data_IF_301915068318
#
_entry.id   IF_301915068318
#
_cell.length_a   1.000
_cell.length_b   1.000
_cell.length_c   1.000
_cell.angle_alpha   90.00
_cell.angle_beta   90.00
_cell.angle_gamma   90.00
#
_symmetry.space_group_name_H-M   'P 1'
#
loop_
_entity.id
_entity.type
_entity.pdbx_description
1 polymer ?
#
# COMPACT_ATOMS: atom_id res chain seq x y z
N UNK A 1 21.55 -69.58 -45.55
CA UNK A 1 20.38 -69.03 -45.67
C UNK A 1 19.87 -68.17 -43.88
N UNK A 2 20.03 -66.84 -44.15
CA UNK A 2 19.73 -66.37 -43.31
C UNK A 2 18.31 -66.35 -42.51
N UNK A 3 18.34 -66.29 -40.73
CA UNK A 3 16.79 -65.81 -40.59
C UNK A 3 17.85 -64.59 -38.94
N UNK A 4 16.98 -63.71 -39.63
CA UNK A 4 16.96 -62.53 -37.79
C UNK A 4 16.54 -62.84 -36.95
N UNK A 5 17.45 -62.26 -35.71
CA UNK A 5 16.82 -62.19 -34.31
C UNK A 5 15.58 -60.83 -34.67
N UNK A 6 14.25 -61.01 -34.28
CA UNK A 6 13.68 -60.04 -34.07
C UNK A 6 14.06 -59.55 -32.58
N UNK A 7 14.46 -58.25 -32.60
CA UNK A 7 14.40 -57.38 -31.67
C UNK A 7 13.11 -56.31 -31.02
N UNK A 8 13.06 -56.92 -29.41
CA UNK A 8 11.65 -56.38 -29.33
C UNK A 8 11.93 -55.05 -28.03
N UNK A 9 11.58 -54.20 -29.27
CA UNK A 9 11.74 -52.78 -28.34
C UNK A 9 10.73 -52.87 -27.60
N UNK A 10 11.07 -52.14 -25.62
CA UNK A 10 10.12 -51.93 -24.86
C UNK A 10 10.13 -50.21 -25.05
N UNK A 11 8.84 -50.00 -25.76
CA UNK A 11 8.69 -48.61 -25.59
C UNK A 11 8.15 -48.12 -24.03
N UNK A 12 9.36 -47.26 -23.32
CA UNK A 12 9.02 -46.92 -21.90
C UNK A 12 7.73 -45.56 -22.47
N UNK A 13 7.12 -45.79 -21.88
CA UNK A 13 5.94 -44.03 -21.58
C UNK A 13 6.58 -43.49 -20.40
N UNK A 14 7.59 -42.67 -20.72
CA UNK A 14 7.98 -40.92 -19.56
C UNK A 14 6.28 -40.31 -19.47
N UNK A 15 5.52 -41.08 -18.53
CA UNK A 15 3.83 -40.12 -18.03
C UNK A 15 5.10 -38.66 -17.29
N UNK A 16 5.24 -37.27 -18.43
CA UNK A 16 5.38 -36.34 -17.68
C UNK A 16 4.35 -35.87 -16.67
N UNK A 17 4.74 -35.64 -15.69
CA UNK A 17 3.34 -35.37 -14.60
C UNK A 17 3.77 -33.81 -14.89
N UNK A 18 2.71 -32.75 -14.89
CA UNK A 18 2.99 -31.23 -14.90
C UNK A 18 2.45 -30.97 -13.45
N UNK A 19 3.56 -30.74 -12.60
CA UNK A 19 3.59 -30.46 -11.01
C UNK A 19 2.91 -28.62 -11.79
N UNK A 20 1.43 -28.51 -11.43
CA UNK A 20 0.94 -27.30 -11.32
C UNK A 20 1.48 -26.84 -9.88
N UNK A 21 2.65 -25.68 -10.07
CA UNK A 21 2.88 -24.55 -9.13
C UNK A 21 1.80 -23.93 -8.70
N UNK A 22 1.12 -24.29 -8.08
CA UNK A 22 0.04 -23.50 -7.14
C UNK A 22 1.29 -22.04 -6.32
N UNK A 23 1.37 -21.20 -7.28
CA UNK A 23 1.85 -20.10 -6.24
C UNK A 23 0.87 -19.70 -5.05
N UNK A 24 1.79 -19.98 -3.79
CA UNK A 24 1.13 -19.44 -2.92
C UNK A 24 0.48 -18.12 -2.93
N UNK A 25 -1.34 -18.16 -2.65
CA UNK A 25 -1.32 -16.24 -2.43
C UNK A 25 -0.37 -15.96 -1.20
N UNK A 26 0.04 -14.84 -1.30
CA UNK A 26 0.66 -13.63 -0.76
C UNK A 26 -0.18 -14.04 0.99
N UNK A 27 0.46 -14.70 1.63
CA UNK A 27 -0.43 -14.11 2.76
C UNK A 27 -1.01 -13.03 3.10
N UNK A 28 -2.02 -12.84 3.71
CA UNK A 28 -2.44 -11.77 3.89
C UNK A 28 -1.64 -10.94 4.75
N UNK A 29 -0.99 -9.47 4.47
CA UNK A 29 -0.31 -8.95 5.59
C UNK A 29 -0.88 -8.19 6.26
N UNK A 30 -0.73 -8.06 7.29
CA UNK A 30 -1.85 -7.33 8.38
C UNK A 30 -1.14 -5.63 7.96
N UNK A 31 -0.12 -4.99 7.65
CA UNK A 31 0.07 -4.20 7.23
C UNK A 31 -0.21 -3.22 6.40
N UNK A 32 -0.92 -3.96 5.23
CA UNK A 32 -1.46 -3.13 4.29
C UNK A 32 -2.69 -2.20 4.46
N UNK A 33 -2.29 -1.16 3.94
CA UNK A 33 -3.48 -0.08 4.17
C UNK A 33 -3.64 0.82 3.32
N UNK A 34 -4.40 1.59 2.75
CA UNK A 34 -5.15 2.63 1.85
C UNK A 34 -5.10 4.18 2.15
N UNK A 35 -4.56 4.49 0.76
CA UNK A 35 -4.14 5.84 0.54
C UNK A 35 -5.39 6.44 -0.10
N UNK A 36 -6.34 6.48 0.34
CA UNK A 36 -7.50 6.62 -0.41
C UNK A 36 -7.72 7.97 -0.84
N UNK A 37 -8.06 8.25 -2.38
CA UNK A 37 -8.38 9.41 -2.88
C UNK A 37 -9.48 9.18 -3.56
N UNK A 38 -10.41 10.10 -2.88
CA UNK A 38 -11.72 10.27 -3.16
C UNK A 38 -12.61 9.85 -4.43
N UNK A 39 -12.72 9.63 -5.61
CA UNK A 39 -13.15 9.77 -6.71
C UNK A 39 -14.98 9.96 -7.09
N UNK A 40 -15.02 11.69 -6.91
CA UNK A 40 -16.20 12.56 -6.89
C UNK A 40 -17.26 11.60 -8.34
N UNK A 41 -16.65 11.46 -9.12
CA UNK A 41 -17.49 10.66 -10.75
C UNK A 41 -17.96 9.69 -10.12
N UNK A 42 -17.29 8.12 -9.63
CA UNK A 42 -17.59 7.30 -9.09
C UNK A 42 -17.58 6.64 -8.08
N UNK A 43 -18.60 7.71 -6.44
CA UNK A 43 -18.40 7.53 -5.44
C UNK A 43 -18.53 5.67 -5.10
N UNK A 44 -19.24 5.14 -5.90
CA UNK A 44 -19.47 4.10 -5.53
C UNK A 44 -18.88 2.66 -5.35
N UNK A 45 -17.65 3.04 -6.40
CA UNK A 45 -16.17 2.24 -6.08
C UNK A 45 -15.50 2.46 -4.98
N UNK A 46 -15.64 2.99 -4.05
CA UNK A 46 -14.93 3.27 -2.67
C UNK A 46 -15.67 2.38 -1.75
N UNK A 47 -16.51 1.75 -2.01
CA UNK A 47 -17.18 0.57 -1.11
C UNK A 47 -16.30 -1.04 -1.50
N UNK A 48 -15.52 -0.66 -2.57
CA UNK A 48 -14.50 -1.78 -3.05
C UNK A 48 -13.50 -2.53 -1.94
N UNK A 49 -13.00 -1.39 -1.33
CA UNK A 49 -11.53 -1.79 -0.31
C UNK A 49 -12.34 -1.77 0.87
N UNK A 50 -13.26 -2.07 1.42
CA UNK A 50 -14.13 -2.68 2.84
C UNK A 50 -14.73 -3.94 2.66
N UNK A 51 -15.33 -3.93 1.05
CA UNK A 51 -15.66 -5.60 0.39
C UNK A 51 -14.54 -6.94 0.94
N UNK A 52 -15.04 -7.86 1.28
CA UNK A 52 -14.70 -9.23 1.73
C UNK A 52 -14.30 -9.70 0.42
N UNK A 53 -13.31 -10.67 0.30
CA UNK A 53 -12.10 -10.52 1.27
C UNK A 53 -11.41 -9.56 1.06
N UNK A 54 -11.11 -8.31 1.86
CA UNK A 54 -10.00 -7.54 2.19
C UNK A 54 -8.66 -8.12 2.88
N UNK A 55 -7.61 -7.33 2.95
CA UNK A 55 -6.69 -7.31 3.71
C UNK A 55 -6.13 -6.07 4.18
N UNK A 56 -6.96 -5.30 4.05
CA UNK A 56 -6.30 -3.37 4.43
C UNK A 56 -6.80 -3.48 6.30
N UNK A 57 -5.85 -2.59 6.72
CA UNK A 57 -6.26 -2.98 8.04
C UNK A 57 -6.26 -1.32 8.83
N UNK A 58 -5.64 -0.50 7.97
CA UNK A 58 -5.39 0.91 8.07
C UNK A 58 -5.83 2.31 6.82
N UNK A 59 -6.37 2.64 6.92
CA UNK A 59 -6.07 4.30 5.72
C UNK A 59 -6.26 5.36 6.32
N UNK A 60 -5.68 6.29 5.10
CA UNK A 60 -5.54 8.01 5.03
C UNK A 60 -6.10 8.72 3.88
N UNK A 61 -6.48 10.06 4.12
CA UNK A 61 -7.31 10.26 3.06
C UNK A 61 -6.70 11.70 2.80
N UNK A 62 -5.75 12.00 3.06
CA UNK A 62 -4.94 13.45 3.09
C UNK A 62 -5.41 14.27 3.68
N UNK A 63 -6.20 14.08 4.60
CA UNK A 63 -7.37 15.02 5.88
C UNK A 63 -7.41 14.70 6.81
N UNK A 64 -7.81 15.63 7.87
CA UNK A 64 -7.74 15.23 9.38
C UNK A 64 -9.27 14.64 9.72
N UNK A 65 -10.13 14.09 8.62
CA UNK A 65 -11.39 13.66 9.42
C UNK A 65 -11.61 12.14 8.53
N UNK A 66 -11.98 11.70 8.87
CA UNK A 66 -12.54 9.82 8.56
C UNK A 66 -13.43 10.26 7.12
N UNK A 67 -13.47 9.33 6.53
CA UNK A 67 -14.38 8.74 5.23
C UNK A 67 -15.74 8.24 5.61
N UNK A 68 -17.14 9.34 5.39
CA UNK A 68 -17.84 8.44 5.67
C UNK A 68 -18.54 7.12 5.25
N UNK A 69 -17.83 6.73 4.14
CA UNK A 69 -18.08 5.55 3.66
C UNK A 69 -17.31 4.37 4.25
N UNK A 70 -16.61 4.71 5.10
CA UNK A 70 -15.94 3.76 6.30
C UNK A 70 -16.50 4.01 7.51
N UNK A 71 -17.62 4.61 7.84
CA UNK A 71 -18.03 5.39 9.64
C UNK A 71 -18.61 3.83 9.55
N UNK A 72 -19.04 2.42 9.40
CA UNK A 72 -19.63 1.59 9.32
C UNK A 72 -18.42 0.65 10.19
N UNK A 73 -17.26 0.40 9.81
CA UNK A 73 -15.71 -0.59 10.17
C UNK A 73 -15.55 -0.08 11.38
N UNK A 74 -15.18 -1.10 12.01
CA UNK A 74 -14.56 -0.78 13.60
C UNK A 74 -13.09 0.11 13.58
N UNK A 75 -12.92 0.93 13.67
CA UNK A 75 -11.01 1.67 13.92
C UNK A 75 -10.34 0.20 14.35
N UNK A 76 -10.68 -0.64 14.66
CA UNK A 76 -9.83 -1.98 15.46
C UNK A 76 -9.31 -2.52 14.03
N UNK A 77 -10.76 -2.55 13.18
CA UNK A 77 -10.45 -3.50 11.56
C UNK A 77 -9.66 -2.83 10.88
N UNK A 78 -10.24 -1.29 10.08
CA UNK A 78 -9.73 -0.66 9.99
C UNK A 78 -9.78 0.76 10.16
N UNK A 79 -8.36 1.27 10.99
CA UNK A 79 -7.63 2.38 11.47
C UNK A 79 -7.52 3.21 10.58
N UNK A 80 -9.28 4.26 10.76
CA UNK A 80 -8.38 5.63 10.33
C UNK A 80 -7.39 6.60 10.64
N UNK A 81 -6.40 7.54 10.10
CA UNK A 81 -4.95 7.79 10.51
C UNK A 81 -5.15 9.18 10.09
N UNK A 82 -4.95 10.57 10.79
CA UNK A 82 -5.13 11.70 10.41
C UNK A 82 -4.24 12.13 9.55
N UNK A 83 -4.43 12.54 9.05
CA UNK A 83 -2.83 13.50 7.92
C UNK A 83 -3.23 15.39 8.33
N UNK A 84 -1.95 15.81 8.66
CA UNK A 84 -1.76 17.23 8.89
C UNK A 84 -1.28 17.51 7.02
N UNK A 85 -1.63 17.30 6.17
CA UNK A 85 -0.92 17.38 4.78
C UNK A 85 -0.22 18.79 4.60
N UNK A 86 -0.78 19.81 4.91
CA UNK A 86 0.21 20.98 4.28
C UNK A 86 0.48 22.19 5.57
N UNK A 87 1.12 23.53 5.08
CA UNK A 87 0.77 24.14 6.17
C UNK A 87 -0.43 25.54 5.65
N UNK A 88 -1.00 25.62 7.18
CA UNK A 88 -1.88 26.43 7.39
C UNK A 88 -1.41 28.22 7.05
N UNK A 89 -2.78 28.80 6.07
CA UNK A 89 -1.93 30.28 6.62
C UNK A 89 -1.34 31.00 7.86
N UNK A 90 -1.42 30.35 8.64
CA UNK A 90 -0.95 30.71 10.21
C UNK A 90 -0.23 29.72 10.54
N UNK A 91 1.10 30.23 11.34
CA UNK A 91 2.02 29.62 11.78
C UNK A 91 1.45 28.88 13.41
N UNK A 92 0.30 29.70 13.72
CA UNK A 92 -0.44 29.68 15.44
C UNK A 92 -2.07 28.75 15.04
N UNK A 93 -1.85 28.26 13.85
CA UNK A 93 -3.62 27.47 13.53
C UNK A 93 -2.80 26.06 14.18
N UNK A 94 -4.51 25.74 15.43
CA UNK A 94 -4.08 24.68 16.52
C UNK A 94 -4.95 23.84 15.31
N UNK A 95 -5.74 23.90 14.49
CA UNK A 95 -7.14 23.33 13.90
C UNK A 95 -7.02 22.20 13.63
N UNK A 96 -5.46 21.49 12.95
CA UNK A 96 -5.78 19.53 13.01
C UNK A 96 -5.55 19.24 14.41
N UNK A 97 -5.14 19.94 15.85
CA UNK A 97 -4.54 19.44 16.73
C UNK A 97 -6.36 19.30 17.58
N UNK A 98 -6.74 20.16 17.09
CA UNK A 98 -8.52 20.43 17.51
C UNK A 98 -9.44 19.35 17.06
N UNK A 99 -8.90 19.22 15.92
CA UNK A 99 -9.78 18.32 15.10
C UNK A 99 -9.76 16.85 15.68
N UNK A 100 -8.47 16.48 16.00
CA UNK A 100 -7.99 15.15 16.10
C UNK A 100 -8.48 15.05 17.61
N UNK A 101 -8.62 16.03 18.60
CA UNK A 101 -8.45 15.97 20.27
C UNK A 101 -10.29 15.48 20.01
N UNK A 102 -11.44 16.06 19.25
CA UNK A 102 -12.15 16.05 18.94
C UNK A 102 -12.76 15.11 18.52
N UNK A 103 -12.15 13.85 17.64
CA UNK A 103 -12.29 12.62 17.05
C UNK A 103 -12.03 11.52 18.49
N UNK A 104 -10.95 12.17 18.92
CA UNK A 104 -10.57 11.36 20.50
C UNK A 104 -11.64 11.14 21.53
N UNK A 105 -11.84 12.43 22.10
CA UNK A 105 -12.60 13.04 23.12
C UNK A 105 -14.38 13.23 23.06
N UNK A 106 -14.56 14.02 21.77
CA UNK A 106 -15.89 13.86 21.79
C UNK A 106 -16.65 12.81 20.90
N UNK A 107 -15.85 12.29 19.80
CA UNK A 107 -16.70 11.16 18.81
C UNK A 107 -16.09 9.85 19.47
N UNK A 108 -15.33 9.45 20.57
CA UNK A 108 -14.70 8.28 21.00
C UNK A 108 -14.24 7.33 19.78
N UNK A 109 -13.40 8.06 18.75
CA UNK A 109 -12.72 7.41 17.94
C UNK A 109 -11.36 7.39 18.52
N UNK A 110 -10.75 5.64 18.19
CA UNK A 110 -9.27 5.90 18.74
C UNK A 110 -8.19 6.34 18.19
N UNK A 111 -7.73 7.68 18.26
CA UNK A 111 -7.13 7.53 16.90
C UNK A 111 -5.60 7.40 18.14
N UNK A 112 -5.10 6.51 17.33
CA UNK A 112 -3.71 6.47 18.25
C UNK A 112 -2.49 6.71 17.14
N UNK A 113 -2.66 6.62 15.80
CA UNK A 113 -1.09 7.39 14.98
C UNK A 113 -1.49 8.46 14.00
N UNK A 114 -0.91 9.12 13.92
CA UNK A 114 -1.10 10.78 12.89
C UNK A 114 0.21 10.93 11.49
N UNK A 115 -0.61 10.66 10.77
CA UNK A 115 0.90 11.58 9.36
C UNK A 115 1.13 12.93 10.08
N UNK A 116 2.13 13.42 9.18
CA UNK A 116 2.19 15.16 9.12
C UNK A 116 2.51 14.82 7.91
N UNK A 117 2.90 16.10 7.49
CA UNK A 117 3.22 17.01 6.20
C UNK A 117 3.44 15.97 5.00
N UNK A 118 2.63 15.70 3.58
CA UNK A 118 3.15 15.42 2.83
C UNK A 118 3.58 16.07 1.97
N UNK A 119 4.84 15.41 1.34
CA UNK A 119 6.22 15.98 0.35
C UNK A 119 6.61 17.73 0.87
N UNK A 120 6.98 17.84 2.08
CA UNK A 120 7.09 19.18 2.18
C UNK A 120 8.07 19.96 1.58
N UNK A 121 9.24 18.87 0.88
CA UNK A 121 10.06 19.14 -0.30
C UNK A 121 10.08 19.28 -1.56
N UNK A 122 8.48 18.66 -1.50
CA UNK A 122 8.08 19.10 -3.05
C UNK A 122 6.81 20.36 -3.17
N UNK A 123 7.27 20.69 -4.83
CA UNK A 123 6.56 22.09 -4.84
C UNK A 123 4.78 21.63 -5.03
N UNK A 124 3.95 22.66 -5.23
CA UNK A 124 2.34 22.64 -5.12
C UNK A 124 2.22 21.85 -6.51
N UNK A 125 3.03 22.21 -7.08
CA UNK A 125 2.96 21.88 -9.07
C UNK A 125 2.80 21.05 -9.01
N UNK A 126 3.39 19.64 -8.42
CA UNK A 126 3.55 18.21 -8.54
C UNK A 126 2.79 17.41 -7.47
N UNK A 127 1.56 18.20 -6.54
CA UNK A 127 0.88 17.28 -5.50
C UNK A 127 1.60 17.63 -4.23
N UNK A 128 3.07 17.89 -3.91
CA UNK A 128 3.66 18.28 -2.56
C UNK A 128 3.30 19.49 -1.73
N UNK A 129 3.22 19.69 -0.55
CA UNK A 129 3.05 20.90 0.09
C UNK A 129 3.49 21.89 0.55
N UNK A 130 5.14 21.75 0.09
CA UNK A 130 6.41 22.97 -0.39
C UNK A 130 6.03 24.00 0.49
N UNK A 131 6.88 23.52 2.00
CA UNK A 131 6.75 23.20 3.22
C UNK A 131 8.55 24.11 3.80
N UNK A 132 8.80 25.13 4.69
CA UNK A 132 10.31 25.51 4.51
C UNK A 132 10.21 24.26 5.93
N UNK A 133 11.42 23.63 6.68
CA UNK A 133 11.44 23.35 6.92
C UNK A 133 11.67 23.90 8.61
N UNK A 134 11.62 25.25 8.68
CA UNK A 134 11.49 26.29 10.27
C UNK A 134 9.94 26.12 9.97
N UNK A 135 9.37 26.82 9.25
CA UNK A 135 7.71 26.82 9.03
C UNK A 135 7.16 25.32 9.90
N UNK A 136 7.60 24.03 9.33
CA UNK A 136 7.36 22.61 9.57
C UNK A 136 7.39 22.48 10.85
N UNK A 137 9.18 23.02 11.03
CA UNK A 137 9.46 22.72 12.68
C UNK A 137 8.14 23.85 13.90
N UNK A 138 7.63 25.00 13.47
CA UNK A 138 6.72 25.71 14.50
C UNK A 138 5.26 24.64 14.42
N UNK A 139 4.94 24.48 13.13
CA UNK A 139 3.41 23.52 13.10
C UNK A 139 3.70 22.38 14.13
N UNK A 140 4.63 21.74 13.74
CA UNK A 140 5.31 20.49 14.40
C UNK A 140 4.83 20.94 16.12
N UNK A 141 5.86 21.72 16.32
CA UNK A 141 5.53 22.27 17.77
C UNK A 141 4.10 22.76 18.15
N UNK A 142 3.96 23.10 17.74
CA UNK A 142 2.21 23.26 17.76
C UNK A 142 1.38 22.52 17.90
N UNK A 143 1.21 21.70 16.67
CA UNK A 143 0.29 20.84 16.89
C UNK A 143 0.42 19.16 16.83
N UNK A 144 1.77 18.56 16.94
CA UNK A 144 2.31 17.66 16.93
C UNK A 144 2.61 16.61 18.41
N UNK A 145 3.03 18.02 19.08
CA UNK A 145 4.14 17.61 20.60
C UNK A 145 2.80 17.37 21.45
N UNK A 146 1.55 18.25 21.18
CA UNK A 146 1.03 17.52 21.91
C UNK A 146 0.00 16.90 21.69
N UNK A 147 0.11 16.18 20.36
CA UNK A 147 -0.41 15.06 20.27
C UNK A 147 0.35 13.71 20.64
N UNK A 148 1.51 13.62 20.84
CA UNK A 148 2.82 12.63 21.16
C UNK A 148 2.26 12.67 22.98
N UNK A 149 2.08 14.19 23.74
CA UNK A 149 1.93 14.09 25.06
C UNK A 149 0.79 13.34 25.33
N UNK A 150 -0.63 13.07 24.59
CA UNK A 150 -1.35 12.55 24.62
C UNK A 150 -1.14 11.36 24.26
N UNK A 151 -0.20 10.89 23.86
CA UNK A 151 -0.22 9.22 23.72
C UNK A 151 -0.03 8.82 22.28
N UNK A 152 -0.66 9.85 21.38
CA UNK A 152 -0.38 9.33 19.37
C UNK A 152 0.94 9.93 19.20
N UNK A 153 1.10 8.60 18.51
CA UNK A 153 2.22 8.32 17.79
C UNK A 153 2.28 9.23 16.64
N UNK A 154 3.60 9.92 15.95
CA UNK A 154 3.39 11.18 15.09
C UNK A 154 4.52 10.30 13.98
N UNK A 155 3.98 9.95 12.71
CA UNK A 155 5.20 10.00 11.67
C UNK A 155 6.43 11.55 11.36
N UNK A 156 7.38 11.22 10.80
CA UNK A 156 7.67 12.23 10.62
C UNK A 156 7.10 12.69 8.92
N UNK A 157 7.47 13.85 8.39
CA UNK A 157 7.29 14.25 6.99
C UNK A 157 7.55 13.56 5.66
N UNK A 158 6.66 13.33 5.01
CA UNK A 158 6.68 12.72 3.98
C UNK A 158 7.66 13.18 2.92
N UNK A 159 8.53 12.87 3.24
CA UNK A 159 9.34 13.90 2.03
C UNK A 159 9.35 13.12 0.66
N UNK A 160 9.19 13.49 -0.46
CA UNK A 160 9.38 13.02 -2.02
C UNK A 160 10.96 11.92 -1.87
N UNK A 161 10.69 11.03 -2.91
CA UNK A 161 11.63 9.86 -3.17
C UNK A 161 13.04 10.35 -3.71
N UNK A 162 13.25 11.61 -3.84
CA UNK A 162 14.23 12.76 -4.23
C UNK A 162 15.46 12.55 -3.27
N UNK A 163 16.73 13.22 -4.07
CA UNK A 163 17.40 13.46 -3.14
C UNK A 163 17.68 14.98 -1.98
N UNK A 164 16.28 15.70 -2.35
CA UNK A 164 15.99 16.67 -1.13
C UNK A 164 15.69 16.13 -0.02
N UNK A 165 14.44 15.13 0.13
CA UNK A 165 13.86 14.78 1.23
C UNK A 165 15.04 14.45 2.30
N UNK A 166 15.72 13.61 2.94
CA UNK A 166 16.36 13.40 3.57
C UNK A 166 16.99 14.96 4.24
N UNK A 167 17.95 15.54 3.43
CA UNK A 167 18.31 16.78 3.65
C UNK A 167 17.29 17.80 4.64
N UNK A 168 16.21 17.83 3.95
CA UNK A 168 15.22 18.70 4.72
C UNK A 168 14.60 18.25 5.64
N UNK A 169 14.54 16.37 5.93
CA UNK A 169 13.75 16.39 7.29
C UNK A 169 14.94 16.50 8.53
N UNK A 170 16.30 16.16 8.30
CA UNK A 170 17.69 17.17 8.85
C UNK A 170 17.82 18.28 9.57
N UNK A 171 17.38 19.10 8.32
CA UNK A 171 16.93 20.54 9.13
C UNK A 171 15.64 20.46 9.79
N UNK A 172 14.41 20.11 9.16
CA UNK A 172 13.32 20.17 10.29
C UNK A 172 13.60 19.78 11.61
N UNK A 173 14.21 18.55 11.63
CA UNK A 173 14.41 18.41 13.23
C UNK A 173 15.46 19.09 13.76
N UNK A 174 16.37 19.58 13.35
CA UNK A 174 17.50 20.34 13.99
C UNK A 174 16.39 21.92 14.44
N UNK A 175 15.61 22.55 13.50
CA UNK A 175 14.76 23.61 13.81
C UNK A 175 14.17 23.75 14.98
N UNK A 176 13.09 22.36 14.74
CA UNK A 176 12.00 22.02 15.83
C UNK A 176 12.98 21.46 17.27
N UNK A 177 14.47 20.73 17.22
CA UNK A 177 15.11 20.96 18.40
C UNK A 177 15.46 22.16 19.32
N UNK A 178 15.82 23.13 18.34
CA UNK A 178 16.25 24.56 18.70
C UNK A 178 14.78 25.47 19.20
N UNK A 179 13.80 25.20 18.71
CA UNK A 179 12.28 25.96 19.02
C UNK A 179 11.84 25.15 20.31
N UNK A 180 12.14 24.02 20.88
CA UNK A 180 12.10 23.05 22.36
C UNK A 180 12.97 23.30 23.13
N UNK A 181 13.98 23.65 22.50
CA UNK A 181 15.10 23.72 23.34
C UNK A 181 15.22 25.48 24.55
N UNK A 182 15.85 25.06 25.48
CA UNK A 182 15.98 26.82 26.01
C UNK A 182 17.19 26.25 26.56
N UNK A 183 18.48 28.00 27.03
CA UNK A 183 19.31 27.84 27.42
C UNK A 183 19.98 26.90 28.44
N UNK A 184 19.23 26.15 29.46
CA UNK A 184 19.14 25.80 30.40
C UNK A 184 18.78 23.90 30.23
N UNK A 185 18.06 23.78 28.64
CA UNK A 185 18.07 22.56 29.00
C UNK A 185 17.43 22.16 27.12
N UNK A 186 18.68 21.49 26.62
CA UNK A 186 18.81 21.44 25.27
C UNK A 186 17.69 20.06 25.27
N UNK A 187 16.64 19.79 24.14
CA UNK A 187 16.07 18.96 24.08
C UNK A 187 15.99 18.32 22.38
N UNK A 188 15.68 17.29 21.80
CA UNK A 188 15.81 16.90 20.65
C UNK A 188 14.10 16.60 20.38
N UNK A 189 14.02 17.09 19.21
CA UNK A 189 12.41 16.90 18.40
C UNK A 189 12.51 15.08 18.29
N UNK A 190 11.08 14.89 18.66
CA UNK A 190 11.13 13.45 18.91
C UNK A 190 9.58 13.22 17.66
N UNK A 191 9.80 11.82 17.33
CA UNK A 191 8.69 11.24 16.12
C UNK A 191 8.90 9.86 16.75
N UNK A 192 7.78 8.83 16.05
CA UNK A 192 7.38 7.36 16.48
C UNK A 192 8.23 6.58 15.32
N UNK A 193 7.74 7.03 13.90
CA UNK A 193 8.33 6.54 13.09
C UNK A 193 8.15 7.32 12.07
N UNK A 194 9.22 6.61 10.51
CA UNK A 194 9.89 7.32 9.92
C UNK A 194 8.60 7.16 8.24
N UNK A 195 8.64 7.93 8.12
CA UNK A 195 7.32 7.73 6.65
C UNK A 195 8.24 8.16 5.46
N UNK A 196 7.79 7.19 4.47
CA UNK A 196 8.39 7.02 3.04
C UNK A 196 7.57 6.79 1.95
N UNK A 197 7.62 7.90 1.18
CA UNK A 197 7.30 7.94 -0.15
C UNK A 197 8.09 7.35 -1.59
N UNK A 198 7.98 6.70 -2.30
CA UNK A 198 8.51 5.98 -3.32
C UNK A 198 7.90 6.21 -4.73
N UNK A 199 8.08 6.76 -5.82
CA UNK A 199 7.77 6.59 -6.99
C UNK A 199 9.04 6.02 -8.31
N UNK A 200 9.37 4.78 -8.69
CA UNK A 200 10.43 4.22 -8.98
C UNK A 200 10.55 3.03 -9.19
N UNK A 201 11.99 2.62 -9.52
CA UNK A 201 11.79 0.88 -9.69
C UNK A 201 12.63 0.40 -8.25
N UNK A 202 12.46 -0.53 -8.08
CA UNK A 202 12.42 -1.68 -6.74
C UNK A 202 13.71 -1.49 -6.09
N UNK A 203 14.95 -1.40 -6.89
CA UNK A 203 16.42 -1.33 -6.56
C UNK A 203 16.67 -0.02 -5.76
N UNK A 204 15.77 1.47 -6.44
CA UNK A 204 15.81 2.85 -5.90
C UNK A 204 15.15 2.46 -4.43
N UNK A 205 13.71 1.84 -4.51
CA UNK A 205 12.98 1.81 -3.30
C UNK A 205 14.39 1.53 -1.98
N UNK A 206 14.37 0.56 -2.32
CA UNK A 206 15.26 -0.92 -1.07
C UNK A 206 16.56 0.32 -1.32
N UNK A 207 17.44 1.12 -1.69
CA UNK A 207 18.57 1.68 -1.63
C UNK A 207 17.72 2.76 -1.09
N UNK A 208 16.73 3.71 -0.84
CA UNK A 208 16.07 4.81 -0.48
C UNK A 208 15.72 4.47 1.02
N UNK A 209 15.14 3.36 1.85
CA UNK A 209 14.88 2.75 3.08
C UNK A 209 16.38 2.52 3.44
N UNK A 210 17.77 2.12 2.48
CA UNK A 210 18.33 1.55 3.64
C UNK A 210 19.24 3.00 4.26
N UNK A 211 18.83 4.12 3.19
CA UNK A 211 19.37 5.64 3.56
C UNK A 211 18.57 6.12 4.95
N UNK A 212 17.31 5.83 4.42
CA UNK A 212 16.48 6.25 5.93
C UNK A 212 16.83 5.82 7.11
N UNK A 213 16.99 4.22 6.87
CA UNK A 213 17.40 3.49 8.17
C UNK A 213 18.87 3.83 8.69
N UNK A 214 19.35 4.12 8.10
CA UNK A 214 20.76 4.32 8.68
C UNK A 214 20.50 6.06 9.71
N UNK A 215 19.65 7.03 8.77
CA UNK A 215 19.43 8.18 9.07
C UNK A 215 18.91 8.22 10.45
N UNK A 216 18.42 7.28 9.94
CA UNK A 216 16.58 7.47 11.48
C UNK A 216 17.20 5.82 12.60
N UNK A 217 18.06 5.02 12.81
CA UNK A 217 18.50 4.17 13.61
C UNK A 217 17.36 3.54 14.63
N UNK A 218 16.95 2.35 14.95
CA UNK A 218 15.88 1.79 15.44
C UNK A 218 14.75 2.61 15.71
N UNK A 219 14.23 3.48 14.12
CA UNK A 219 12.84 3.92 13.87
C UNK A 219 11.85 2.35 13.01
N UNK A 220 10.92 2.67 13.05
CA UNK A 220 10.03 1.60 11.92
C UNK A 220 9.60 3.13 11.20
N UNK A 221 9.12 2.15 10.12
CA UNK A 221 9.08 2.63 8.78
C UNK A 221 7.48 2.60 8.65
N UNK A 222 6.80 3.63 7.64
CA UNK A 222 5.44 3.59 7.21
C UNK A 222 5.11 3.94 5.90
N UNK A 223 5.78 3.25 4.97
CA UNK A 223 5.68 3.12 3.09
C UNK A 223 4.42 3.82 2.52
N UNK A 224 4.06 5.07 3.48
CA UNK A 224 2.30 5.22 3.03
C UNK A 224 2.42 5.91 1.60
N UNK A 225 3.08 6.18 0.73
CA UNK A 225 2.91 5.62 -0.76
C UNK A 225 4.20 5.17 -1.69
N UNK A 226 3.80 4.32 -2.61
CA UNK A 226 4.56 3.87 -3.43
C UNK A 226 4.24 2.94 -4.15
N UNK A 227 4.92 3.51 -5.77
CA UNK A 227 4.34 2.61 -6.87
C UNK A 227 5.40 2.55 -8.13
N UNK A 228 5.55 2.32 -9.33
CA UNK A 228 6.25 2.09 -10.06
C UNK A 228 5.50 3.07 -11.29
N UNK A 229 5.58 4.04 -11.42
CA UNK A 229 5.03 5.09 -12.58
C UNK A 229 5.31 5.01 -14.04
N UNK A 230 4.46 5.25 -14.68
CA UNK A 230 4.37 5.79 -15.74
C UNK A 230 5.30 4.27 -16.76
N UNK A 231 5.57 2.99 -16.29
CA UNK A 231 5.88 1.87 -16.82
C UNK A 231 4.58 0.93 -17.50
N UNK A 232 5.44 0.32 -18.09
CA UNK A 232 4.47 -0.98 -18.91
C UNK A 232 3.56 -2.20 -18.07
N UNK A 233 2.49 -2.58 -18.20
CA UNK A 233 2.00 -3.37 -17.36
C UNK A 233 2.76 -4.64 -16.55
N UNK A 234 3.68 -5.30 -16.94
CA UNK A 234 4.36 -6.36 -16.82
C UNK A 234 5.35 -5.72 -15.57
N UNK A 235 6.18 -4.73 -16.41
CA UNK A 235 7.04 -4.00 -15.06
C UNK A 235 6.58 -3.70 -13.86
N UNK A 236 5.44 -2.97 -13.86
CA UNK A 236 4.32 -2.52 -12.82
C UNK A 236 4.25 -4.15 -11.86
N UNK A 237 3.65 -4.73 -12.58
CA UNK A 237 3.02 -6.24 -11.44
C UNK A 237 4.14 -6.69 -10.85
N UNK A 238 5.37 -6.67 -11.55
CA UNK A 238 6.92 -7.17 -11.20
C UNK A 238 7.09 -6.40 -10.00
N UNK A 239 7.42 -5.37 -10.21
CA UNK A 239 7.65 -3.99 -9.07
C UNK A 239 6.45 -4.42 -7.55
N UNK A 240 5.41 -4.58 -8.27
CA UNK A 240 4.29 -4.75 -7.20
C UNK A 240 4.58 -5.90 -6.08
N UNK A 241 4.70 -6.96 -6.75
CA UNK A 241 4.84 -8.36 -6.11
C UNK A 241 6.32 -8.35 -5.75
N UNK A 242 7.41 -7.66 -5.59
CA UNK A 242 8.43 -7.55 -5.20
C UNK A 242 8.84 -6.70 -3.95
N UNK A 243 8.26 -5.60 -4.35
CA UNK A 243 8.09 -4.51 -3.21
C UNK A 243 7.36 -5.12 -1.81
N UNK A 244 5.61 -5.54 -2.22
CA UNK A 244 4.79 -6.16 -1.25
C UNK A 244 5.64 -7.21 -0.76
N UNK A 245 5.96 -8.43 -1.05
CA UNK A 245 6.89 -9.60 -0.48
C UNK A 245 8.25 -8.54 0.14
N UNK A 246 9.09 -8.25 -0.18
CA UNK A 246 9.73 -7.25 0.70
C UNK A 246 9.20 -6.63 1.38
N UNK A 247 8.04 -6.05 1.57
CA UNK A 247 7.85 -5.10 2.47
C UNK A 247 7.69 -6.55 4.08
N UNK A 248 6.44 -7.28 3.67
CA UNK A 248 6.01 -8.26 4.41
C UNK A 248 7.26 -8.56 5.61
N UNK A 249 8.25 -9.26 4.85
CA UNK A 249 9.26 -9.52 5.42
C UNK A 249 10.14 -8.91 6.25
N UNK A 250 10.21 -7.45 6.03
CA UNK A 250 10.82 -6.70 7.46
C UNK A 250 10.66 -6.05 8.00
N UNK A 251 10.98 -6.62 9.56
CA UNK A 251 10.00 -6.26 10.87
C UNK A 251 9.96 -4.92 11.32
N UNK A 252 10.98 -4.23 10.92
CA UNK A 252 10.90 -2.80 10.87
C UNK A 252 10.08 -2.07 9.96
N UNK A 253 9.29 -2.99 8.89
CA UNK A 253 8.40 -2.21 8.07
C UNK A 253 6.68 -2.72 8.73
N UNK A 254 5.90 -1.01 9.29
CA UNK A 254 5.12 -1.57 10.29
C UNK A 254 3.81 -1.29 9.31
N UNK A 255 3.54 -0.86 8.09
CA UNK A 255 2.60 -0.49 7.96
C UNK A 255 3.58 0.04 5.86
N UNK A 256 2.28 -0.17 4.92
CA UNK A 256 2.61 0.35 3.93
C UNK A 256 0.83 0.42 2.69
N UNK A 257 0.95 1.54 1.84
CA UNK A 257 0.19 1.86 1.34
C UNK A 257 0.34 1.84 -0.17
N UNK A 258 -0.08 0.99 -1.41
CA UNK A 258 0.13 1.33 -2.25
C UNK A 258 -0.62 2.52 -3.33
N UNK A 259 0.13 3.47 -3.83
CA UNK A 259 -0.45 4.77 -4.09
C UNK A 259 -1.65 4.38 -5.69
N UNK A 260 -2.45 3.70 -5.90
CA UNK A 260 -3.20 3.29 -7.39
C UNK A 260 -4.66 2.94 -6.68
N UNK A 261 -5.12 3.83 -5.43
CA UNK A 261 -6.69 3.19 -5.49
C UNK A 261 -7.50 4.39 -6.05
N UNK A 262 -7.51 4.23 -7.54
CA UNK A 262 -8.15 4.95 -7.83
C UNK A 262 -8.69 4.13 -9.61
N UNK A 263 -9.19 4.74 -10.50
CA UNK A 263 -9.45 3.98 -12.03
C UNK A 263 -8.40 5.04 -12.91
N UNK A 264 -7.88 3.50 -13.65
CA UNK A 264 -6.71 4.23 -14.49
C UNK A 264 -6.59 5.23 -15.42
N UNK A 265 -7.93 5.79 -15.72
CA UNK A 265 -8.19 6.91 -16.49
C UNK A 265 -7.78 8.15 -16.01
N UNK A 266 -8.14 8.34 -14.70
CA UNK A 266 -7.23 9.47 -13.63
C UNK A 266 -6.29 9.64 -13.26
N UNK A 267 -5.30 8.20 -13.54
CA UNK A 267 -4.18 8.20 -12.76
C UNK A 267 -3.56 9.32 -13.42
N UNK A 268 -2.43 9.99 -12.20
CA UNK A 268 -0.93 11.20 -12.25
C UNK A 268 -0.31 10.00 -12.21
N UNK A 269 0.28 8.66 -12.16
CA UNK A 269 1.51 7.79 -11.96
C UNK A 269 1.39 6.86 -13.62
N UNK A 270 0.53 7.20 -14.24
CA UNK A 270 0.39 6.11 -15.18
C UNK A 270 -1.02 4.58 -15.16
N UNK A 271 -1.77 4.63 -16.40
CA UNK A 271 -2.71 3.69 -16.05
C UNK A 271 -2.54 2.45 -15.49
N UNK A 272 -1.04 1.78 -15.50
CA UNK A 272 -0.78 0.56 -14.85
C UNK A 272 -0.57 0.57 -13.18
N UNK A 273 -0.45 1.21 -13.02
CA UNK A 273 -0.42 1.16 -11.37
C UNK A 273 -1.68 1.33 -10.70
N UNK A 274 -2.68 1.29 -11.47
CA UNK A 274 -4.05 1.46 -10.76
C UNK A 274 -4.64 0.21 -10.54
N UNK A 275 -5.26 0.23 -8.79
CA UNK A 275 -6.20 -0.93 -8.69
C UNK A 275 -7.17 -1.26 -9.29
N UNK A 276 -8.24 0.20 -10.24
CA UNK A 276 -9.11 -0.16 -10.59
C UNK A 276 -9.07 0.06 -12.30
N UNK A 277 -9.72 -0.62 -13.59
CA UNK A 277 -9.78 -0.20 -14.72
C UNK A 277 -10.45 1.18 -14.51
N UNK A 278 -10.57 1.22 -15.86
CA UNK A 278 -11.57 2.46 -17.13
C UNK A 278 -12.70 2.46 -15.82
N UNK A 279 -13.53 1.51 -15.88
CA UNK A 279 -14.78 0.89 -15.59
C UNK A 279 -15.19 0.78 -14.38
N UNK A 280 -13.75 0.83 -13.50
CA UNK A 280 -14.18 0.58 -11.83
C UNK A 280 -14.17 -1.19 -11.39
N UNK A 281 -13.65 -1.61 -12.62
CA UNK A 281 -13.11 -3.40 -12.15
C UNK A 281 -11.84 -3.47 -11.54
N UNK A 282 -12.00 -4.32 -10.60
CA UNK A 282 -10.48 -4.38 -10.10
C UNK A 282 -9.32 -5.14 -10.97
N UNK A 283 -8.21 -4.37 -11.46
CA UNK A 283 -7.05 -5.00 -11.93
C UNK A 283 -6.46 -6.39 -11.33
N UNK A 284 -5.54 -7.37 -11.50
CA UNK A 284 -4.99 -8.01 -11.22
C UNK A 284 -4.02 -6.94 -9.90
N UNK A 285 -3.14 -5.77 -9.93
CA UNK A 285 -2.85 -5.62 -8.44
C UNK A 285 -4.02 -4.92 -7.66
N UNK A 286 -5.12 -4.63 -7.85
CA UNK A 286 -5.97 -4.59 -6.96
C UNK A 286 -6.56 -5.68 -6.04
N UNK A 287 -7.12 -6.36 -7.02
CA UNK A 287 -6.75 -7.78 -6.76
C UNK A 287 -6.11 -8.73 -5.59
N UNK A 288 -4.56 -8.79 -6.13
CA UNK A 288 -3.91 -9.50 -5.40
C UNK A 288 -3.48 -7.93 -4.50
N UNK A 289 -3.69 -6.82 -4.23
CA UNK A 289 -3.37 -6.22 -2.95
C UNK A 289 -4.60 -6.15 -2.00
N UNK A 290 -5.87 -6.44 -2.02
CA UNK A 290 -6.77 -7.53 -1.69
C UNK A 290 -6.94 -8.23 -0.89
N UNK A 291 -6.22 -9.19 -1.41
CA UNK A 291 -6.03 -10.41 -0.68
C UNK A 291 -6.81 -11.64 -2.17
N UNK A 292 -7.45 -11.08 -2.66
CA UNK A 292 -8.24 -11.40 -4.26
C UNK A 292 -7.33 -12.53 -5.00
N UNK A 293 -7.90 -13.18 -5.70
CA UNK A 293 -7.48 -13.71 -7.28
C UNK A 293 -7.21 -13.05 -8.08
N UNK A 294 -6.48 -13.12 -8.88
CA UNK A 294 -6.38 -12.13 -10.21
C UNK A 294 -7.22 -12.23 -10.98
N UNK A 295 -7.85 -11.22 -11.65
CA UNK A 295 -9.02 -10.58 -12.10
C UNK A 295 -8.57 -11.49 -13.47
N UNK A 296 -7.57 -10.91 -14.00
CA UNK A 296 -7.21 -10.58 -15.82
C UNK A 296 -7.63 -9.35 -16.17
N UNK A 297 -7.98 -8.74 -15.74
CA UNK A 297 -8.62 -7.24 -16.40
C UNK A 297 -8.05 -6.59 -16.01
N UNK A 298 -7.47 -6.06 -17.42
CA UNK A 298 -6.25 -4.78 -17.96
C UNK A 298 -6.78 -3.36 -17.17
N UNK A 299 -6.18 -2.78 -17.05
CA UNK A 299 -6.21 -1.15 -16.70
C UNK A 299 -7.21 -0.53 -17.44
N UNK A 300 -6.83 -1.01 -18.75
CA UNK A 300 -7.10 0.17 -19.81
C UNK A 300 -8.84 -0.33 -20.27
N UNK A 301 -8.86 -1.46 -19.71
CA UNK A 301 -10.45 -2.41 -20.12
C UNK A 301 -11.99 -1.63 -19.43
N UNK A 302 -12.45 -0.62 -20.78
CA UNK A 302 -13.42 0.51 -21.11
C UNK A 302 -14.58 -0.92 -20.75
N UNK A 303 -14.53 -2.20 -21.19
CA UNK A 303 -15.85 -3.21 -21.17
C UNK A 303 -15.88 -3.92 -19.97
N UNK A 304 -17.08 -4.49 -19.65
CA UNK A 304 -17.52 -5.13 -18.71
C UNK A 304 -17.48 -6.21 -19.67
N UNK A 305 -16.27 -7.05 -19.58
CA UNK A 305 -16.86 -8.32 -20.52
C UNK A 305 -16.38 -9.41 -18.87
N UNK A 306 -17.00 -9.67 -18.46
CA UNK A 306 -17.01 -11.17 -17.48
C UNK A 306 -16.73 -11.94 -18.35
N UNK A 307 -15.67 -12.70 -18.57
CA UNK A 307 -14.93 -13.42 -18.96
C UNK A 307 -15.29 -14.27 -18.23
N UNK A 308 -16.49 -15.51 -18.26
CA UNK A 308 -16.50 -16.87 -16.96
C UNK A 308 -15.10 -17.61 -17.05
N UNK A 309 -14.68 -17.73 -15.76
CA UNK A 309 -13.58 -18.79 -15.80
C UNK A 309 -13.95 -20.42 -16.44
N UNK A 310 -13.30 -20.70 -17.22
CA UNK A 310 -13.65 -21.73 -17.97
C UNK A 310 -13.73 -22.81 -16.66
N UNK A 311 -14.99 -23.06 -16.46
CA UNK A 311 -15.54 -24.25 -15.76
C UNK A 311 -14.59 -25.46 -16.44
N UNK A 312 -14.05 -25.90 -15.29
CA UNK A 312 -13.42 -27.20 -15.47
C UNK A 312 -14.22 -28.27 -15.95
N UNK A 313 -14.33 -28.69 -17.53
CA UNK A 313 -14.92 -29.79 -17.65
C UNK A 313 -14.53 -31.13 -16.74
N UNK A 314 -15.70 -31.42 -16.03
CA UNK A 314 -15.01 -33.18 -14.70
C UNK A 314 -15.84 -34.15 -15.59
N UNK A 315 -14.60 -34.41 -16.77
CA UNK A 315 -15.02 -35.37 -17.53
C UNK A 315 -15.60 -36.91 -16.25
N UNK A 316 -17.06 -37.41 -16.18
CA UNK A 316 -17.12 -38.81 -15.70
C UNK A 316 -16.58 -39.82 -16.39
N UNK A 317 -15.66 -40.39 -16.37
CA UNK A 317 -15.38 -41.60 -17.06
C UNK A 317 -16.15 -42.47 -15.93
N UNK A 318 -17.34 -43.25 -17.09
CA UNK A 318 -17.98 -44.34 -16.02
C UNK A 318 -17.29 -45.74 -16.79
N UNK A 319 -17.18 -46.25 -15.98
CA UNK A 319 -16.10 -47.63 -15.91
C UNK A 319 -17.59 -48.69 -16.28
N UNK A 320 -17.32 -49.28 -17.46
CA UNK A 320 -18.05 -50.67 -17.42
C UNK A 320 -17.43 -51.51 -17.49
N UNK A 321 -17.51 -52.23 -16.17
CA UNK A 321 -16.89 -53.79 -16.13
C UNK A 321 -17.98 -54.68 -15.83
N UNK A 322 -17.99 -55.00 -17.75
CA UNK A 322 -18.38 -56.26 -17.89
C UNK A 322 -17.61 -57.43 -17.18
N UNK A 323 -18.82 -58.33 -16.13
CA UNK A 323 -18.14 -59.48 -15.61
C UNK A 323 -19.20 -60.58 -16.43
N UNK A 324 -18.50 -61.40 -16.85
CA UNK A 324 -19.18 -62.78 -17.71
C UNK A 324 -18.99 -63.67 -16.67
N UNK A 325 -20.24 -64.15 -16.40
CA UNK A 325 -20.61 -65.24 -15.60
C UNK A 325 -20.91 -66.42 -16.78
N UNK A 326 -20.31 -67.70 -16.46
CA UNK A 326 -20.29 -68.62 -17.55
C UNK A 326 -21.54 -69.54 -17.14
N UNK A 327 -22.16 -70.18 -17.87
CA UNK A 327 -22.76 -71.00 -18.22
C UNK A 327 -22.43 -72.66 -18.44
N UNK A 328 -22.48 -73.70 -18.29
CA UNK A 328 -22.11 -74.89 -18.46
C UNK A 328 -21.14 -75.71 -18.17
#
# INVERSE_FOLDING_TARGET
MLLCPRAVTAALATASAASTLILPVAAASSKRGLVFTPNVTAPADDKIWIEEPTTLTWYYNYGPNPESVYQDVPQSEFEFVPMMWGAPDSLDDTSFLSTVKSLIKSKGINITNVLSFNEPDGSFEYGGSQIEPSTAAQLWVNNMIPLQEMGVRVGLPACTGGSSGLPWLQNFLAECSELISSKDKQRNCTFDFVTIHWYGNFEGLASHMGEYSAAFPNKTMWITEFNLNDRDLEATQSFYNMSTEYFDRLDFVERYSYFGAFRSNVSNIGPNGAMLSDNGSLTDIGAWYLGRQPTGILPTSSSSLHLPLPQKVVAVFAAVVAAAISLA
#
